data_IF_363411266627
#
_entry.id   IF_363411266627
#
_cell.length_a   1.000
_cell.length_b   1.000
_cell.length_c   1.000
_cell.angle_alpha   90.00
_cell.angle_beta   90.00
_cell.angle_gamma   90.00
#
_symmetry.space_group_name_H-M   'P 1'
#
loop_
_entity.id
_entity.type
_entity.pdbx_description
1 polymer ?
#
# COMPACT_ATOMS: atom_id res chain seq x y z
N UNK A 1 -21.19 -9.60 0.07
CA UNK A 1 -20.56 -10.22 -1.80
C UNK A 1 -20.70 -9.12 -2.44
N UNK A 2 -22.07 -8.16 -2.81
CA UNK A 2 -22.16 -7.51 -3.63
C UNK A 2 -21.31 -6.17 -3.30
N UNK A 3 -21.55 -5.96 -1.99
CA UNK A 3 -20.57 -4.95 -1.82
C UNK A 3 -19.29 -4.58 -2.07
N UNK A 4 -18.42 -6.42 -1.94
CA UNK A 4 -16.96 -6.63 -1.82
C UNK A 4 -16.49 -6.17 -3.89
N UNK A 5 -17.94 -6.90 -4.43
CA UNK A 5 -17.57 -6.75 -5.98
C UNK A 5 -17.62 -5.62 -6.06
N UNK A 6 -18.53 -4.22 -6.28
CA UNK A 6 -18.86 -3.88 -6.05
C UNK A 6 -17.47 -2.66 -5.96
N UNK A 7 -16.97 -2.51 -5.03
CA UNK A 7 -15.44 -2.26 -4.51
C UNK A 7 -14.40 -2.33 -5.32
N UNK A 8 -14.51 -3.96 -5.87
CA UNK A 8 -13.25 -4.28 -6.61
C UNK A 8 -13.50 -4.00 -8.64
N UNK A 9 -14.52 -3.55 -8.75
CA UNK A 9 -14.89 -3.16 -10.14
C UNK A 9 -15.29 -1.77 -10.11
N UNK A 10 -15.08 -1.16 -8.87
CA UNK A 10 -15.11 0.18 -8.71
C UNK A 10 -13.97 0.94 -8.76
N UNK A 11 -13.09 0.29 -8.19
CA UNK A 11 -11.29 0.32 -8.12
C UNK A 11 -10.81 0.18 -9.30
N UNK A 12 -10.85 -0.64 -10.09
CA UNK A 12 -10.63 -0.99 -11.62
C UNK A 12 -11.02 0.21 -12.22
N UNK A 13 -12.63 0.38 -12.58
CA UNK A 13 -12.63 1.46 -13.20
C UNK A 13 -12.50 3.03 -12.97
N UNK A 14 -11.90 3.15 -11.89
CA UNK A 14 -11.15 4.10 -11.28
C UNK A 14 -9.56 4.05 -11.87
N UNK A 15 -8.71 3.04 -11.64
CA UNK A 15 -7.77 2.80 -12.22
C UNK A 15 -7.66 3.23 -13.65
N UNK A 16 -8.63 2.79 -14.34
CA UNK A 16 -8.65 2.80 -15.98
C UNK A 16 -8.67 3.92 -16.39
N UNK A 17 -9.87 4.55 -15.84
CA UNK A 17 -10.34 6.05 -16.15
C UNK A 17 -8.99 7.09 -15.94
N UNK A 18 -8.46 7.18 -14.43
CA UNK A 18 -7.72 7.87 -14.18
C UNK A 18 -5.97 7.66 -15.11
N UNK A 19 -6.08 6.58 -15.12
CA UNK A 19 -4.57 6.45 -16.45
C UNK A 19 -5.05 6.52 -17.59
N UNK A 20 -6.38 6.67 -18.33
CA UNK A 20 -6.76 7.48 -19.56
C UNK A 20 -6.69 8.66 -19.18
N UNK A 21 -6.81 9.20 -17.88
CA UNK A 21 -6.59 10.88 -18.04
C UNK A 21 -5.00 11.46 -18.05
N UNK A 22 -4.63 10.61 -17.13
CA UNK A 22 -2.89 10.79 -17.21
C UNK A 22 -1.88 10.47 -18.22
N UNK A 23 -2.34 9.76 -19.40
CA UNK A 23 -2.19 9.58 -20.16
C UNK A 23 -2.03 10.40 -21.36
N UNK A 24 -3.82 11.18 -21.43
CA UNK A 24 -3.88 12.31 -22.29
C UNK A 24 -3.09 13.81 -21.79
N UNK A 25 -2.56 14.09 -20.70
CA UNK A 25 -1.59 14.83 -20.12
C UNK A 25 -0.18 14.35 -20.48
N UNK A 26 0.47 13.19 -20.88
CA UNK A 26 1.69 13.05 -21.42
C UNK A 26 2.60 12.14 -20.35
N UNK A 27 1.56 11.72 -19.25
CA UNK A 27 2.78 10.85 -17.92
C UNK A 27 2.89 9.73 -18.79
N UNK A 28 3.97 9.23 -18.39
CA UNK A 28 4.42 7.66 -18.73
C UNK A 28 4.00 6.78 -18.13
N UNK A 29 3.27 5.66 -19.01
CA UNK A 29 2.89 4.45 -18.07
C UNK A 29 3.96 4.14 -17.16
N UNK A 30 5.22 4.05 -16.80
CA UNK A 30 6.11 4.13 -15.63
C UNK A 30 5.49 4.74 -14.99
N UNK A 31 5.58 5.82 -14.77
CA UNK A 31 4.57 6.75 -13.67
C UNK A 31 3.49 6.42 -13.53
N UNK A 32 2.77 5.95 -13.94
CA UNK A 32 1.26 6.00 -14.19
C UNK A 32 1.34 4.41 -13.53
N UNK A 33 1.93 2.99 -13.34
CA UNK A 33 2.23 2.01 -13.20
C UNK A 33 2.57 2.28 -11.40
N UNK A 34 3.86 3.13 -11.51
CA UNK A 34 4.16 3.02 -10.14
C UNK A 34 3.51 3.80 -8.91
N UNK A 35 2.50 4.67 -9.40
CA UNK A 35 1.59 5.62 -8.57
C UNK A 35 0.18 5.30 -9.07
N UNK A 36 -0.27 5.25 -9.59
CA UNK A 36 -1.91 5.16 -10.42
C UNK A 36 -2.39 3.90 -9.90
N UNK A 37 -1.55 2.75 -10.48
CA UNK A 37 -2.07 1.32 -10.19
C UNK A 37 -1.52 0.81 -9.23
N UNK A 38 -0.31 1.13 -8.57
CA UNK A 38 -0.18 0.82 -6.95
C UNK A 38 -1.06 1.40 -5.84
N UNK A 39 -1.36 2.32 -6.26
CA UNK A 39 -2.70 3.15 -5.38
C UNK A 39 -3.81 2.42 -5.42
N UNK A 40 -4.48 1.94 -6.64
CA UNK A 40 -5.58 1.23 -7.10
C UNK A 40 -5.91 0.01 -6.95
N UNK A 41 -4.63 -1.11 -6.88
CA UNK A 41 -4.50 -1.67 -6.04
C UNK A 41 -5.40 -1.95 -4.72
N UNK A 42 -4.60 -1.03 -3.63
CA UNK A 42 -4.73 -1.29 -2.46
C UNK A 42 -6.00 -0.37 -2.21
N UNK A 43 -6.58 0.09 -2.88
CA UNK A 43 -8.20 0.90 -2.66
C UNK A 43 -9.28 -0.10 -2.09
N UNK A 44 -9.30 -1.03 -3.00
CA UNK A 44 -10.44 -1.80 -2.19
C UNK A 44 -10.03 -2.15 -0.12
N UNK A 45 -9.33 -2.36 -0.21
CA UNK A 45 -8.65 -2.36 1.21
C UNK A 45 -8.44 -1.49 2.37
N UNK A 46 -8.63 0.09 1.19
CA UNK A 46 -7.97 1.40 2.05
C UNK A 46 -10.02 1.51 2.42
N UNK A 47 -10.79 1.28 1.69
CA UNK A 47 -11.82 1.55 2.00
C UNK A 47 -12.83 0.33 3.25
N UNK A 48 -12.26 -0.84 2.73
CA UNK A 48 -12.62 -1.72 3.89
C UNK A 48 -12.43 -1.52 5.44
N UNK A 49 -10.67 -1.02 4.93
CA UNK A 49 -10.47 -0.66 6.54
C UNK A 49 -11.06 0.49 7.32
N UNK A 50 -11.14 1.74 6.48
CA UNK A 50 -12.05 2.94 6.57
C UNK A 50 -13.44 2.46 7.59
N UNK A 51 -13.75 2.01 6.67
CA UNK A 51 -15.45 2.07 7.34
C UNK A 51 -15.09 0.60 8.43
N UNK A 52 -14.43 -0.18 8.59
CA UNK A 52 -14.58 -0.67 9.32
C UNK A 52 -13.99 0.67 10.80
N UNK A 53 -12.73 1.17 10.66
CA UNK A 53 -12.61 2.10 11.95
C UNK A 53 -13.84 2.74 11.72
N UNK A 54 -14.89 3.36 10.97
CA UNK A 54 -15.58 4.37 11.68
C UNK A 54 -16.81 3.39 12.22
N UNK A 55 -16.90 1.74 11.64
CA UNK A 55 -17.51 1.26 12.18
C UNK A 55 -17.35 1.05 14.50
N UNK A 56 -16.12 1.59 14.50
CA UNK A 56 -15.17 1.68 15.76
C UNK A 56 -14.93 -0.04 15.94
N UNK A 57 -14.75 -0.79 14.82
CA UNK A 57 -14.30 -2.50 15.04
C UNK A 57 -13.00 -2.43 14.09
N UNK A 58 -11.90 -1.82 15.83
CA UNK A 58 -10.61 -1.28 15.13
C UNK A 58 -9.63 -2.62 14.96
N UNK A 59 -9.93 -3.78 15.99
CA UNK A 59 -9.39 -5.23 15.57
C UNK A 59 -9.89 -5.51 14.12
N UNK A 60 -10.45 -5.37 13.24
CA UNK A 60 -10.87 -6.32 11.71
C UNK A 60 -10.24 -5.31 10.92
N UNK A 61 -10.16 -3.76 11.13
CA UNK A 61 -9.25 -3.19 10.64
C UNK A 61 -7.96 -3.29 10.91
N UNK A 62 -7.42 -3.18 12.06
CA UNK A 62 -6.00 -4.06 11.68
C UNK A 62 -5.84 -5.59 10.76
N UNK A 63 -6.72 -6.01 11.75
CA UNK A 63 -6.79 -7.80 10.77
C UNK A 63 -6.46 -7.71 9.34
N UNK A 64 -7.58 -6.97 8.97
CA UNK A 64 -7.48 -6.43 7.40
C UNK A 64 -5.84 -5.36 6.35
N UNK A 65 -5.55 -4.65 7.73
CA UNK A 65 -4.23 -3.94 6.98
C UNK A 65 -2.81 -5.62 6.92
N UNK A 66 -2.93 -5.97 8.07
CA UNK A 66 -1.67 -6.89 8.32
C UNK A 66 -1.89 -8.46 7.70
N UNK A 67 -3.22 -8.57 7.32
CA UNK A 67 -3.72 -10.38 6.90
C UNK A 67 -3.20 -9.61 5.11
N UNK A 68 -3.89 -8.74 4.94
CA UNK A 68 -3.46 -7.98 3.25
C UNK A 68 -1.41 -8.05 3.15
N UNK A 69 -1.18 -7.57 3.36
CA UNK A 69 0.52 -7.38 3.42
C UNK A 69 1.05 -8.77 3.28
N UNK A 70 0.32 -9.81 4.10
CA UNK A 70 1.05 -11.11 4.75
C UNK A 70 0.86 -11.78 3.12
N UNK A 71 -0.50 -11.66 3.28
CA UNK A 71 -1.22 -12.45 1.83
C UNK A 71 -0.33 -11.97 0.95
N UNK A 72 0.40 -10.79 0.33
CA UNK A 72 0.65 -10.23 -0.92
C UNK A 72 2.11 -10.44 -0.27
N UNK A 73 2.62 -10.80 0.69
CA UNK A 73 4.10 -11.12 0.86
C UNK A 73 4.47 -12.71 0.29
N UNK A 74 3.54 -13.57 1.04
CA UNK A 74 3.97 -14.67 1.22
C UNK A 74 3.10 -15.76 0.35
N UNK A 75 1.95 -15.30 -0.11
CA UNK A 75 0.85 -16.24 -1.35
C UNK A 75 1.41 -15.30 -2.42
N UNK A 76 1.20 -13.73 -2.39
CA UNK A 76 1.83 -13.61 -4.45
C UNK A 76 2.88 -13.57 -4.82
N UNK A 77 3.56 -12.72 -3.66
CA UNK A 77 5.40 -12.75 -3.54
C UNK A 77 6.14 -14.11 -3.85
N UNK A 78 5.86 -14.75 -2.68
CA UNK A 78 6.26 -16.22 -2.47
C UNK A 78 5.68 -17.44 -3.60
N UNK A 79 4.47 -17.53 -4.33
CA UNK A 79 4.62 -18.39 -5.46
C UNK A 79 5.01 -17.64 -6.84
N UNK A 80 4.85 -16.30 -6.68
CA UNK A 80 5.52 -15.69 -7.64
C UNK A 80 7.00 -16.37 -7.89
N UNK A 81 7.56 -16.16 -6.83
CA UNK A 81 9.07 -16.41 -6.95
C UNK A 81 9.47 -17.91 -6.92
N UNK A 82 8.70 -18.94 -6.30
CA UNK A 82 8.38 -20.43 -6.81
C UNK A 82 8.94 -20.56 -8.61
N UNK A 83 7.37 -19.87 -8.90
CA UNK A 83 7.24 -19.97 -9.80
C UNK A 83 8.20 -19.35 -11.63
N UNK A 84 8.81 -18.65 -11.23
CA UNK A 84 9.97 -17.52 -11.82
C UNK A 84 10.61 -16.77 -11.03
N UNK A 85 11.88 -16.64 -11.06
CA UNK A 85 12.86 -16.22 -9.63
C UNK A 85 12.45 -14.73 -9.86
N UNK A 86 12.70 -13.91 -8.57
CA UNK A 86 12.51 -12.37 -8.99
C UNK A 86 13.81 -11.87 -8.60
N UNK A 87 14.40 -11.29 -9.54
CA UNK A 87 15.76 -10.48 -9.47
C UNK A 87 15.71 -9.64 -8.62
N UNK A 88 16.16 -8.99 -7.39
CA UNK A 88 16.30 -8.17 -6.52
C UNK A 88 17.19 -7.05 -6.85
N UNK A 89 16.83 -5.74 -7.56
CA UNK A 89 18.12 -5.06 -7.67
C UNK A 89 18.60 -4.75 -6.37
N UNK A 90 20.19 -4.21 -6.34
CA UNK A 90 20.76 -3.70 -4.98
C UNK A 90 20.05 -2.18 -4.43
N UNK A 91 18.96 -1.44 -5.45
CA UNK A 91 18.65 -0.35 -4.64
C UNK A 91 17.77 -0.92 -3.91
N UNK A 92 16.89 -1.77 -4.23
CA UNK A 92 15.87 -2.40 -2.96
C UNK A 92 16.72 -2.94 -2.05
N UNK A 93 17.48 -3.50 -2.35
CA UNK A 93 18.52 -4.24 -0.53
C UNK A 93 18.61 -2.56 0.09
N UNK A 94 19.30 -2.21 -0.27
CA UNK A 94 19.92 -1.19 -0.07
C UNK A 94 19.31 -0.16 0.71
N UNK A 95 17.55 0.29 0.37
CA UNK A 95 17.09 1.42 0.73
C UNK A 95 15.49 0.63 0.74
N UNK A 96 14.83 0.29 -0.15
CA UNK A 96 13.58 -0.01 -0.09
C UNK A 96 13.07 -1.15 1.23
N UNK A 97 14.03 -1.98 1.14
CA UNK A 97 13.81 -3.40 2.43
C UNK A 97 14.19 -2.86 3.67
N UNK A 98 15.16 -1.89 3.89
CA UNK A 98 15.27 -1.61 5.49
C UNK A 98 14.09 -0.25 5.45
N UNK A 99 13.68 0.53 4.97
CA UNK A 99 12.71 1.09 4.92
C UNK A 99 11.87 0.63 5.33
N UNK A 100 10.98 -0.30 4.75
CA UNK A 100 9.88 -1.12 4.60
C UNK A 100 9.93 -1.76 6.02
N UNK A 101 10.96 -2.35 6.63
CA UNK A 101 11.49 -2.87 7.64
C UNK A 101 11.15 -2.13 8.88
N UNK A 102 11.64 -0.71 8.65
CA UNK A 102 11.51 0.31 9.87
C UNK A 102 10.09 0.64 10.00
N UNK A 103 9.12 1.02 8.86
CA UNK A 103 7.97 1.24 9.03
C UNK A 103 7.29 0.48 9.59
N UNK A 104 7.42 -1.21 9.32
CA UNK A 104 6.33 -2.59 9.92
C UNK A 104 6.83 -2.35 11.31
N UNK A 105 8.54 -2.18 11.75
CA UNK A 105 8.50 -2.12 13.96
C UNK A 105 7.82 -1.00 14.61
N UNK A 106 7.96 0.33 13.24
CA UNK A 106 7.27 1.57 14.15
C UNK A 106 6.02 1.52 14.30
N UNK A 107 4.88 0.91 13.20
CA UNK A 107 3.76 0.33 13.09
C UNK A 107 3.36 -0.86 14.53
N UNK A 108 4.30 -1.44 14.74
CA UNK A 108 4.36 -2.27 15.46
C UNK A 108 4.76 -2.12 17.18
N UNK A 109 5.58 -1.53 17.38
CA UNK A 109 5.48 -0.51 18.99
C UNK A 109 4.22 0.49 18.89
N UNK A 110 4.06 0.98 18.17
CA UNK A 110 2.45 2.01 17.95
C UNK A 110 1.55 1.19 18.61
N UNK A 111 1.26 0.17 17.92
CA UNK A 111 0.33 -0.80 17.73
C UNK A 111 0.60 -1.79 19.89
N UNK A 112 1.70 -1.86 19.86
CA UNK A 112 1.81 -2.54 21.15
C UNK A 112 1.98 -1.48 22.28
N UNK A 113 2.22 -0.50 22.40
CA UNK A 113 2.57 0.43 23.67
C UNK A 113 0.99 0.94 23.82
N UNK A 114 0.14 1.28 22.65
CA UNK A 114 -1.07 1.98 23.11
C UNK A 114 -2.42 1.01 23.16
N UNK A 115 -2.51 0.05 24.10
CA UNK A 115 -3.38 -0.94 24.02
C UNK A 115 -3.87 -1.35 22.63
N UNK A 116 -3.03 -1.31 21.42
CA UNK A 116 -3.37 -2.03 20.41
C UNK A 116 -4.36 -1.02 19.75
N UNK A 117 -3.73 0.33 19.91
CA UNK A 117 -4.24 1.48 18.86
C UNK A 117 -2.95 2.29 18.50
N UNK A 118 -3.32 2.78 16.93
CA UNK A 118 -2.91 3.83 16.76
C UNK A 118 -3.55 5.10 16.99
N UNK A 119 -2.54 6.01 17.67
CA UNK A 119 -3.46 7.33 18.24
C UNK A 119 -3.07 8.66 16.36
N UNK A 120 -3.94 9.68 17.18
CA UNK A 120 -4.00 10.09 15.59
C UNK A 120 -2.66 11.49 15.33
N UNK A 121 -1.82 11.19 16.41
CA UNK A 121 -0.57 12.12 16.19
C UNK A 121 0.25 10.95 15.53
N UNK A 122 0.13 9.64 15.96
CA UNK A 122 1.01 8.50 15.49
C UNK A 122 0.56 8.11 13.99
N UNK A 123 -0.59 8.35 13.54
CA UNK A 123 -0.72 8.15 12.39
C UNK A 123 -0.45 9.16 11.30
N UNK A 124 -0.80 10.39 11.56
CA UNK A 124 0.14 11.71 11.07
C UNK A 124 1.23 11.78 10.84
N UNK A 125 2.09 10.73 12.20
CA UNK A 125 3.61 10.56 11.61
C UNK A 125 4.15 9.72 11.05
N UNK A 126 3.20 8.72 11.08
CA UNK A 126 3.23 7.61 9.84
C UNK A 126 2.69 7.89 8.08
N UNK A 127 1.69 9.21 8.53
CA UNK A 127 1.63 9.13 6.92
C UNK A 127 2.61 10.71 6.60
N UNK A 128 3.26 11.40 7.11
CA UNK A 128 4.44 11.68 6.35
C UNK A 128 5.47 10.98 6.04
N UNK A 129 5.83 10.32 6.93
CA UNK A 129 6.79 8.95 6.76
C UNK A 129 6.84 8.86 5.43
N UNK A 130 5.43 8.29 5.27
CA UNK A 130 4.79 8.10 3.97
C UNK A 130 5.03 8.65 2.72
N UNK A 131 4.74 9.67 2.58
CA UNK A 131 4.49 10.77 2.04
C UNK A 131 6.54 11.01 1.57
N UNK A 132 6.78 11.47 2.61
CA UNK A 132 8.36 11.10 2.20
C UNK A 132 8.95 10.68 1.65
N UNK A 133 8.48 8.89 1.77
CA UNK A 133 9.44 8.18 1.08
C UNK A 133 9.38 8.10 0.21
N UNK A 134 7.46 8.16 -0.68
CA UNK A 134 7.29 8.67 -1.92
C UNK A 134 7.52 9.63 -2.96
N UNK A 135 8.00 10.99 -1.76
CA UNK A 135 8.87 12.13 -2.71
C UNK A 135 9.71 11.65 -3.15
N UNK A 136 10.73 10.64 -1.82
CA UNK A 136 12.04 10.52 -2.46
C UNK A 136 12.12 9.24 -3.50
N UNK A 137 11.19 7.89 -3.26
CA UNK A 137 11.16 7.14 -4.54
C UNK A 137 10.82 8.15 -6.11
N UNK A 138 10.05 9.15 -5.78
CA UNK A 138 9.83 9.41 -7.23
C UNK A 138 11.08 10.60 -7.42
N UNK A 139 11.69 11.04 -6.52
CA UNK A 139 13.02 11.59 -6.99
C UNK A 139 14.01 10.90 -7.32
N UNK A 140 14.35 10.03 -7.23
CA UNK A 140 15.33 8.90 -7.14
C UNK A 140 14.79 8.15 -8.41
N UNK A 141 14.12 7.78 -8.76
CA UNK A 141 13.82 6.81 -10.05
C UNK A 141 13.15 7.77 -11.01
N UNK A 142 12.57 8.87 -10.77
CA UNK A 142 12.19 9.52 -11.93
C UNK A 142 13.10 10.36 -12.92
N UNK A 143 13.89 10.40 -12.69
CA UNK A 143 14.97 10.63 -13.31
C UNK A 143 15.81 9.93 -14.61
#
# INVERSE_FOLDING_TARGET
VAGLAMLVFGSQLFVDGASTLARSFGISELVIGLTLVAVGTSLPELATTVIAVLRKEGDIAVGNVVGSNLFNMLFIGGLSAVIRPLPVPLHMRGIDFPTLIGFTVLVFIFAATNKRHVVRWQGGMLLLLYVSYTIYLFVANGG
#
